data_IF_895189639592
#
_entry.id   IF_895189639592
#
_cell.length_a   1.000
_cell.length_b   1.000
_cell.length_c   1.000
_cell.angle_alpha   90.00
_cell.angle_beta   90.00
_cell.angle_gamma   90.00
#
_symmetry.space_group_name_H-M   'P 1'
#
loop_
_entity.id
_entity.type
_entity.pdbx_description
1 polymer ?
#
# COMPACT_ATOMS: atom_id res chain seq x y z
N UNK A 1 -25.97 33.99 22.18
CA UNK A 1 -25.66 34.22 20.69
C UNK A 1 -24.42 32.91 20.73
N UNK A 2 -24.34 31.61 20.24
CA UNK A 2 -23.53 31.01 20.08
C UNK A 2 -22.92 31.46 18.48
N UNK A 3 -21.40 31.21 18.29
CA UNK A 3 -21.19 31.50 16.70
C UNK A 3 -20.95 29.62 16.67
N UNK A 4 -21.36 29.30 15.53
CA UNK A 4 -21.70 28.10 14.90
C UNK A 4 -19.60 27.16 14.40
N UNK A 5 -19.50 26.47 14.38
CA UNK A 5 -18.37 25.70 13.94
C UNK A 5 -18.71 25.50 12.27
N UNK A 6 -17.89 26.12 11.63
CA UNK A 6 -18.23 26.08 10.15
C UNK A 6 -16.60 26.48 9.51
N UNK A 7 -15.78 25.59 9.70
CA UNK A 7 -14.45 25.16 8.82
C UNK A 7 -13.99 23.73 8.95
N UNK A 8 -14.54 22.82 8.09
CA UNK A 8 -14.12 22.14 7.45
C UNK A 8 -13.29 21.97 6.73
N UNK A 9 -11.93 22.90 6.95
CA UNK A 9 -10.82 22.60 6.27
C UNK A 9 -10.26 22.05 5.29
N UNK A 10 -10.82 22.32 3.84
CA UNK A 10 -10.86 21.36 2.66
C UNK A 10 -9.25 20.82 2.41
N UNK A 11 -9.40 18.97 2.94
CA UNK A 11 -8.31 18.40 2.87
C UNK A 11 -8.19 18.58 1.39
N UNK A 12 -6.80 18.66 1.12
CA UNK A 12 -6.59 18.57 -0.51
C UNK A 12 -6.17 17.31 -1.05
N UNK A 13 -6.64 17.20 -1.94
CA UNK A 13 -6.93 15.60 -2.33
C UNK A 13 -5.61 14.54 -2.03
N UNK A 14 -5.65 13.48 -1.47
CA UNK A 14 -4.78 12.53 -1.41
C UNK A 14 -3.90 12.26 -2.35
N UNK A 15 -3.35 12.30 -3.00
CA UNK A 15 -2.34 11.86 -4.08
C UNK A 15 -1.86 10.33 -4.12
N UNK A 16 -2.43 9.64 -4.33
CA UNK A 16 -1.98 8.12 -3.62
C UNK A 16 -0.73 7.71 -4.44
N UNK A 17 -0.57 8.17 -5.89
CA UNK A 17 0.12 8.09 -6.63
C UNK A 17 1.03 9.34 -7.02
N UNK A 18 1.39 9.69 -6.12
CA UNK A 18 2.84 10.77 -5.94
C UNK A 18 3.88 10.22 -5.91
N UNK A 19 4.42 8.94 -5.40
CA UNK A 19 5.44 8.36 -6.10
C UNK A 19 5.10 7.35 -7.31
N UNK A 20 4.86 6.99 -7.69
CA UNK A 20 4.33 6.48 -9.15
C UNK A 20 4.03 7.23 -10.22
N UNK A 21 4.42 8.67 -10.01
CA UNK A 21 3.77 9.51 -10.93
C UNK A 21 5.15 9.74 -11.90
N UNK A 22 6.51 10.10 -10.99
CA UNK A 22 7.55 10.42 -11.58
C UNK A 22 8.31 8.89 -12.09
N UNK A 23 7.52 7.97 -12.12
CA UNK A 23 7.54 6.43 -12.69
C UNK A 23 6.58 6.34 -14.35
N UNK A 24 5.60 7.17 -14.12
CA UNK A 24 4.55 7.01 -14.64
C UNK A 24 4.96 6.77 -16.45
N UNK A 25 6.14 7.75 -16.94
CA UNK A 25 6.72 7.70 -18.29
C UNK A 25 7.02 6.15 -18.48
N UNK A 26 7.71 5.19 -17.88
CA UNK A 26 7.92 3.76 -17.97
C UNK A 26 6.46 2.81 -18.17
N UNK A 27 5.57 3.41 -17.62
CA UNK A 27 3.92 2.58 -17.85
C UNK A 27 3.75 1.87 -19.10
N UNK A 28 4.03 2.71 -20.11
CA UNK A 28 3.58 2.33 -21.60
C UNK A 28 4.51 1.46 -22.28
N UNK A 29 4.15 -0.11 -22.31
CA UNK A 29 5.30 -1.35 -22.89
C UNK A 29 5.45 -1.16 -23.92
N UNK A 30 4.86 -0.09 -24.67
CA UNK A 30 4.60 -0.14 -26.03
C UNK A 30 4.33 1.52 -26.55
N UNK A 31 4.40 2.38 -25.99
CA UNK A 31 3.72 3.72 -26.31
C UNK A 31 2.61 4.07 -26.51
N UNK A 32 1.92 5.07 -27.26
CA UNK A 32 0.51 4.87 -27.07
C UNK A 32 -0.07 4.67 -28.63
N UNK A 33 0.78 4.49 -29.57
CA UNK A 33 0.63 4.63 -31.04
C UNK A 33 -0.07 2.85 -31.46
N UNK A 34 -0.30 2.64 -32.50
CA UNK A 34 -0.52 1.39 -33.12
C UNK A 34 0.30 0.22 -33.00
N UNK A 35 1.76 0.73 -32.72
CA UNK A 35 2.55 -0.54 -32.36
C UNK A 35 1.90 -1.54 -30.76
N UNK A 36 1.70 -0.48 -29.94
CA UNK A 36 1.28 -1.11 -29.13
C UNK A 36 -0.10 -1.68 -28.84
N UNK A 37 -1.15 -2.28 -29.54
CA UNK A 37 -2.20 -2.26 -29.45
C UNK A 37 -1.64 -3.96 -30.43
N UNK A 38 -0.75 -3.67 -31.54
CA UNK A 38 -0.25 -4.93 -32.26
C UNK A 38 0.85 -5.69 -30.77
N UNK A 39 1.47 -5.03 -30.07
CA UNK A 39 2.25 -5.66 -29.10
C UNK A 39 1.89 -6.23 -28.00
N UNK A 40 0.31 -5.83 -27.70
CA UNK A 40 -0.43 -6.34 -27.15
C UNK A 40 -0.97 -7.38 -27.08
N UNK A 41 -1.59 -7.62 -28.41
CA UNK A 41 -2.14 -8.92 -29.29
C UNK A 41 -1.18 -9.67 -29.40
N UNK A 42 0.26 -9.68 -29.87
CA UNK A 42 1.62 -10.35 -29.96
C UNK A 42 1.25 -11.06 -28.25
N UNK A 43 1.63 -10.25 -27.29
CA UNK A 43 1.93 -10.46 -25.99
C UNK A 43 0.34 -11.43 -25.63
N UNK A 44 -0.81 -11.58 -25.75
CA UNK A 44 -1.63 -12.32 -25.35
C UNK A 44 -1.67 -13.77 -26.17
N UNK A 45 -1.10 -13.22 -27.46
CA UNK A 45 -1.08 -14.44 -28.30
C UNK A 45 0.20 -15.81 -27.80
N UNK A 46 1.60 -14.83 -27.41
CA UNK A 46 2.55 -15.55 -27.17
C UNK A 46 2.05 -16.39 -25.60
N UNK A 47 1.44 -15.85 -24.92
CA UNK A 47 0.69 -16.31 -23.57
C UNK A 47 -0.21 -17.02 -23.09
N UNK A 48 -0.36 -17.83 -24.26
CA UNK A 48 -1.50 -18.86 -24.24
C UNK A 48 -1.49 -20.06 -24.65
N UNK A 49 -1.42 -21.18 -23.94
CA UNK A 49 -1.19 -22.44 -24.61
C UNK A 49 -1.43 -22.88 -26.05
N UNK A 50 -2.25 -22.11 -26.51
CA UNK A 50 -2.84 -22.43 -27.84
C UNK A 50 -1.84 -22.11 -28.46
N UNK A 51 -0.79 -21.66 -28.62
CA UNK A 51 0.61 -21.26 -29.42
C UNK A 51 1.47 -22.19 -29.54
N UNK A 52 1.59 -22.54 -28.49
CA UNK A 52 2.36 -24.08 -28.56
C UNK A 52 1.79 -25.34 -29.01
N UNK A 53 0.59 -25.35 -29.04
CA UNK A 53 -0.18 -26.41 -29.99
C UNK A 53 -0.30 -26.15 -31.26
N UNK A 54 -0.49 -24.72 -31.98
CA UNK A 54 -0.66 -24.55 -32.95
C UNK A 54 0.87 -24.50 -33.72
N UNK A 55 2.08 -24.26 -32.83
CA UNK A 55 3.27 -24.48 -33.38
C UNK A 55 3.87 -25.95 -34.03
N UNK A 56 2.74 -26.82 -32.90
CA UNK A 56 3.53 -28.26 -32.77
C UNK A 56 2.56 -28.91 -34.12
N UNK A 57 1.41 -28.26 -33.88
CA UNK A 57 0.54 -28.93 -35.13
C UNK A 57 1.24 -28.75 -36.63
N UNK A 58 1.94 -27.43 -37.09
CA UNK A 58 2.15 -27.12 -37.92
C UNK A 58 3.84 -27.91 -38.53
N UNK A 59 4.33 -28.10 -37.81
CA UNK A 59 5.73 -28.92 -37.43
C UNK A 59 5.37 -30.30 -37.70
N UNK A 60 4.55 -30.72 -36.73
CA UNK A 60 3.64 -32.15 -37.56
C UNK A 60 3.23 -32.25 -39.04
N UNK A 61 2.55 -31.30 -39.22
CA UNK A 61 1.94 -31.31 -41.04
C UNK A 61 3.26 -31.16 -42.00
N UNK A 62 4.53 -30.26 -41.60
CA UNK A 62 5.14 -30.02 -42.38
C UNK A 62 6.20 -31.51 -42.52
N UNK A 63 6.45 -31.84 -41.84
CA UNK A 63 7.32 -33.40 -41.27
C UNK A 63 6.36 -34.52 -41.97
N UNK A 64 5.07 -34.51 -41.93
CA UNK A 64 4.29 -35.74 -42.52
C UNK A 64 4.32 -35.33 -43.81
N UNK A 65 4.19 -34.12 -44.72
CA UNK A 65 4.31 -33.76 -45.98
C UNK A 65 4.92 -34.52 -46.53
N UNK A 66 6.53 -33.95 -45.94
CA UNK A 66 8.03 -34.37 -46.24
C UNK A 66 8.05 -35.79 -46.57
N UNK A 67 7.47 -36.68 -45.46
CA UNK A 67 7.63 -38.05 -45.53
C UNK A 67 6.76 -38.47 -46.43
N UNK A 68 5.73 -38.07 -46.41
CA UNK A 68 4.43 -39.08 -47.45
C UNK A 68 5.05 -38.35 -49.08
N UNK A 69 6.26 -38.08 -49.33
CA UNK A 69 6.74 -38.33 -50.47
C UNK A 69 6.07 -37.37 -51.71
N UNK A 70 5.06 -36.65 -51.45
CA UNK A 70 4.44 -35.81 -52.15
C UNK A 70 5.88 -33.96 -52.43
N UNK A 71 6.04 -33.81 -51.17
CA UNK A 71 7.48 -32.26 -51.40
C UNK A 71 8.41 -32.99 -51.27
N UNK A 72 9.51 -33.08 -52.08
CA UNK A 72 10.91 -33.69 -51.63
C UNK A 72 12.02 -32.51 -51.37
N UNK A 73 11.43 -31.17 -50.73
CA UNK A 73 11.88 -30.01 -50.51
C UNK A 73 12.95 -30.31 -49.30
N UNK A 74 12.75 -31.23 -48.27
CA UNK A 74 12.97 -31.06 -46.65
C UNK A 74 13.24 -32.95 -46.38
N UNK A 75 13.95 -33.72 -47.48
CA UNK A 75 13.98 -34.99 -47.18
C UNK A 75 15.18 -34.97 -45.69
N UNK A 76 14.59 -36.26 -44.51
CA UNK A 76 15.56 -36.83 -43.60
C UNK A 76 16.95 -36.46 -44.00
N UNK A 77 17.74 -35.86 -43.03
CA UNK A 77 17.22 -35.45 -42.04
C UNK A 77 16.92 -33.90 -41.27
N UNK A 78 16.41 -33.60 -42.60
CA UNK A 78 15.15 -32.01 -42.36
C UNK A 78 16.08 -31.05 -42.22
N UNK A 79 16.97 -30.43 -42.82
CA UNK A 79 17.94 -29.66 -42.95
C UNK A 79 17.42 -28.08 -42.65
N UNK A 80 16.53 -27.82 -43.30
CA UNK A 80 15.28 -26.67 -43.76
C UNK A 80 14.94 -26.52 -42.31
N UNK A 81 13.76 -27.65 -42.11
CA UNK A 81 13.39 -27.15 -40.67
C UNK A 81 14.39 -27.00 -39.66
N UNK A 82 15.66 -27.45 -39.38
CA UNK A 82 16.54 -26.93 -38.40
C UNK A 82 17.42 -25.97 -38.45
N UNK A 83 17.42 -25.61 -39.91
CA UNK A 83 18.00 -24.10 -39.82
C UNK A 83 17.25 -23.30 -39.57
N UNK A 84 16.04 -23.20 -39.91
CA UNK A 84 14.30 -22.54 -39.20
C UNK A 84 14.56 -22.30 -37.90
N UNK A 85 14.23 -23.39 -37.69
CA UNK A 85 14.51 -23.37 -35.80
C UNK A 85 15.86 -22.93 -35.11
N UNK A 86 17.15 -22.88 -35.86
CA UNK A 86 18.16 -22.36 -35.31
C UNK A 86 18.17 -20.81 -35.26
N UNK A 87 17.64 -20.35 -36.75
CA UNK A 87 17.59 -18.94 -36.82
C UNK A 87 15.96 -18.50 -36.30
N UNK A 88 15.32 -19.13 -35.58
CA UNK A 88 14.21 -18.90 -34.35
C UNK A 88 15.07 -18.27 -33.23
N UNK A 89 15.85 -19.61 -33.03
CA UNK A 89 15.98 -19.44 -31.74
C UNK A 89 17.35 -18.49 -31.40
N UNK A 90 18.03 -18.28 -32.73
CA UNK A 90 19.13 -17.09 -32.31
C UNK A 90 18.27 -15.74 -32.63
N UNK A 91 17.73 -15.40 -33.34
CA UNK A 91 16.90 -13.74 -33.18
C UNK A 91 15.75 -13.90 -31.91
N UNK A 92 15.08 -14.97 -31.64
CA UNK A 92 14.28 -14.64 -30.10
C UNK A 92 15.11 -14.49 -28.94
N UNK A 93 15.93 -15.07 -28.43
CA UNK A 93 16.86 -14.99 -27.56
C UNK A 93 17.32 -13.31 -27.44
N UNK A 94 17.96 -12.64 -28.26
CA UNK A 94 18.31 -10.95 -27.92
C UNK A 94 17.15 -10.13 -27.80
N UNK A 95 16.00 -10.50 -28.44
CA UNK A 95 14.50 -10.03 -27.97
C UNK A 95 14.41 -10.29 -27.06
N UNK A 96 13.99 -11.47 -26.29
CA UNK A 96 13.97 -11.62 -25.11
C UNK A 96 14.42 -10.94 -24.23
N UNK A 97 15.87 -10.68 -24.54
CA UNK A 97 16.85 -10.17 -23.63
C UNK A 97 15.89 -8.63 -23.22
N UNK A 98 16.22 -8.00 -24.40
CA UNK A 98 15.53 -6.57 -24.61
C UNK A 98 14.00 -6.36 -24.24
N UNK A 99 13.23 -7.18 -23.93
CA UNK A 99 12.01 -7.25 -23.45
C UNK A 99 12.12 -7.70 -22.04
N UNK A 100 13.22 -8.32 -21.36
CA UNK A 100 13.42 -8.27 -20.49
C UNK A 100 14.39 -7.77 -19.98
N UNK A 101 15.20 -6.43 -20.15
CA UNK A 101 15.85 -5.37 -20.18
C UNK A 101 14.81 -4.26 -19.23
N UNK A 102 13.79 -4.09 -20.62
CA UNK A 102 12.79 -3.13 -19.99
C UNK A 102 11.69 -3.65 -19.31
N UNK A 103 11.90 -4.90 -19.21
CA UNK A 103 10.75 -5.22 -17.77
C UNK A 103 11.31 -4.84 -16.51
N UNK A 104 12.87 -5.21 -16.44
CA UNK A 104 13.55 -4.94 -15.17
C UNK A 104 13.46 -3.48 -14.87
N UNK A 105 13.60 -2.84 -15.94
CA UNK A 105 13.20 -1.13 -15.67
C UNK A 105 12.56 -0.75 -15.04
N UNK A 106 11.19 -1.35 -15.22
CA UNK A 106 10.14 -1.10 -14.82
C UNK A 106 9.85 -1.53 -13.57
N UNK A 107 9.93 -2.75 -13.42
CA UNK A 107 9.97 -3.98 -11.91
C UNK A 107 10.56 -2.81 -11.05
N UNK A 108 12.13 -2.38 -11.17
CA UNK A 108 12.64 -1.49 -10.51
C UNK A 108 12.01 -0.61 -10.09
N UNK A 109 11.58 0.71 -11.10
CA UNK A 109 10.76 1.74 -10.86
C UNK A 109 9.60 1.27 -9.85
N UNK A 110 9.07 0.52 -9.96
CA UNK A 110 7.66 0.18 -9.22
C UNK A 110 8.30 -0.43 -7.51
N UNK A 111 9.23 -1.05 -7.51
CA UNK A 111 9.49 -1.38 -6.64
C UNK A 111 10.74 0.03 -5.82
N UNK A 112 10.91 1.17 -6.83
CA UNK A 112 11.66 2.00 -5.59
C UNK A 112 10.28 2.74 -5.41
N UNK A 113 9.42 3.12 -6.25
CA UNK A 113 8.25 4.45 -5.78
C UNK A 113 7.58 3.30 -4.56
N UNK A 114 7.15 2.09 -4.27
CA UNK A 114 6.84 0.96 -3.35
C UNK A 114 7.48 1.32 -2.16
N UNK A 115 8.64 1.31 -2.22
CA UNK A 115 9.96 1.31 -0.96
C UNK A 115 9.64 2.61 -0.24
N UNK A 116 9.44 4.70 -1.07
CA UNK A 116 9.22 5.43 -0.39
C UNK A 116 8.12 5.35 -0.55
N UNK A 117 7.18 5.09 -0.93
CA UNK A 117 5.53 4.89 -0.07
C UNK A 117 5.12 4.49 1.02
N UNK A 118 6.08 3.49 1.80
CA UNK A 118 6.11 2.50 2.29
C UNK A 118 7.14 3.27 3.77
N UNK A 119 8.00 3.83 3.29
CA UNK A 119 8.95 4.63 4.27
C UNK A 119 8.27 6.24 4.77
N UNK A 120 7.37 6.55 3.92
CA UNK A 120 6.51 7.63 4.01
C UNK A 120 5.05 7.42 5.18
N UNK A 121 4.62 6.12 5.23
CA UNK A 121 3.48 5.85 5.77
C UNK A 121 4.12 5.32 7.61
N UNK A 122 5.69 4.59 7.49
CA UNK A 122 6.34 4.75 8.47
C UNK A 122 6.60 5.45 9.71
N UNK A 123 7.18 6.53 8.53
CA UNK A 123 7.15 8.28 9.03
C UNK A 123 5.95 8.20 10.33
N UNK A 124 4.83 8.62 8.91
CA UNK A 124 3.43 9.11 9.19
C UNK A 124 2.73 8.47 10.74
N UNK A 125 2.74 7.07 10.62
CA UNK A 125 2.97 6.11 11.88
C UNK A 125 3.18 7.01 12.98
N UNK A 126 5.16 6.69 13.22
CA UNK A 126 5.49 6.68 14.25
C UNK A 126 5.12 8.53 14.56
N UNK A 127 4.51 9.39 14.08
CA UNK A 127 4.18 10.51 13.97
C UNK A 127 3.10 10.33 15.03
N UNK A 128 2.14 9.65 14.62
CA UNK A 128 1.14 9.02 15.02
C UNK A 128 1.10 8.82 16.62
N UNK A 129 1.79 7.68 16.45
CA UNK A 129 1.96 6.98 17.66
C UNK A 129 2.38 8.38 18.64
N UNK A 130 3.52 9.04 18.35
CA UNK A 130 4.07 10.12 19.25
C UNK A 130 2.98 11.36 19.78
N UNK A 131 2.06 11.45 18.86
CA UNK A 131 0.85 12.31 19.51
C UNK A 131 -0.05 11.01 20.11
N UNK A 132 -0.40 10.19 19.91
CA UNK A 132 -1.44 8.97 20.90
C UNK A 132 -0.17 9.15 22.21
N UNK A 133 0.74 9.39 22.38
CA UNK A 133 1.59 9.23 23.63
C UNK A 133 1.72 10.03 24.69
N UNK A 134 1.62 11.63 23.77
CA UNK A 134 1.38 12.59 24.54
C UNK A 134 0.01 13.08 24.57
N UNK A 135 -1.18 12.56 23.97
CA UNK A 135 -2.40 12.49 24.60
C UNK A 135 -2.62 11.69 25.59
N UNK A 136 -2.31 10.84 25.99
CA UNK A 136 -2.04 9.49 27.10
C UNK A 136 -1.67 10.32 28.11
N UNK A 137 -0.15 10.86 28.37
CA UNK A 137 0.37 11.66 29.50
C UNK A 137 -0.56 12.72 29.51
N UNK A 138 -1.43 13.13 28.85
CA UNK A 138 -2.19 14.29 28.84
C UNK A 138 -3.62 14.10 29.65
N UNK A 139 -3.85 13.07 29.52
CA UNK A 139 -4.90 11.63 30.18
C UNK A 139 -4.49 11.86 31.57
N UNK A 140 -3.57 11.09 31.69
CA UNK A 140 -3.38 10.70 33.25
C UNK A 140 -2.77 11.72 34.14
N UNK A 141 -2.61 13.16 33.66
CA UNK A 141 -2.38 14.36 34.66
C UNK A 141 -4.17 14.90 34.65
N UNK A 142 -4.37 14.90 33.99
CA UNK A 142 -6.42 15.26 34.20
C UNK A 142 -6.57 14.17 35.01
N UNK A 143 -6.24 13.27 35.58
CA UNK A 143 -7.18 11.85 36.09
C UNK A 143 -6.11 12.19 37.60
N UNK A 144 -4.73 12.85 37.60
CA UNK A 144 -4.42 13.05 39.14
C UNK A 144 -5.02 14.19 39.24
N UNK A 145 -5.39 15.49 38.82
CA UNK A 145 -5.84 16.41 39.10
C UNK A 145 -7.32 16.18 39.75
N UNK A 146 -8.11 15.39 38.97
CA UNK A 146 -9.34 14.73 39.45
C UNK A 146 -8.80 14.03 40.59
N UNK A 147 -7.91 13.79 40.57
CA UNK A 147 -7.94 12.92 42.49
C UNK A 147 -7.04 13.81 43.60
N UNK A 148 -6.54 15.10 42.97
CA UNK A 148 -5.90 15.89 43.75
C UNK A 148 -7.43 16.80 44.49
N UNK A 149 -8.16 17.33 43.48
CA UNK A 149 -9.43 17.81 44.05
C UNK A 149 -10.57 17.23 45.07
N UNK A 150 -10.83 15.48 44.68
CA UNK A 150 -10.97 14.56 45.25
C UNK A 150 -11.00 14.75 46.81
N UNK A 151 -9.40 15.00 46.73
CA UNK A 151 -8.70 14.57 48.00
C UNK A 151 -8.92 16.03 48.73
N UNK A 152 -8.68 16.77 48.19
CA UNK A 152 -9.16 18.37 49.21
C UNK A 152 -10.53 18.81 49.38
N UNK A 153 -11.72 18.32 48.06
CA UNK A 153 -12.54 17.87 48.97
C UNK A 153 -12.87 17.27 50.22
N UNK A 154 -12.74 16.46 50.52
CA UNK A 154 -12.42 15.40 51.36
C UNK A 154 -12.24 16.20 52.89
N UNK A 155 -11.08 16.40 52.49
CA UNK A 155 -9.95 17.18 53.79
C UNK A 155 -10.74 18.79 53.97
N UNK A 156 -11.22 19.34 52.99
CA UNK A 156 -12.36 20.58 53.50
C UNK A 156 -13.88 19.91 54.25
N UNK A 157 -14.29 18.79 54.09
CA UNK A 157 -15.60 18.38 54.01
C UNK A 157 -14.88 17.85 56.22
N UNK A 158 -14.00 17.14 56.65
CA UNK A 158 -13.48 16.68 57.65
C UNK A 158 -13.64 18.05 58.28
N UNK A 159 -12.95 19.27 57.93
CA UNK A 159 -12.35 20.12 58.29
C UNK A 159 -13.86 21.25 58.96
N UNK A 160 -14.91 20.95 57.92
CA UNK A 160 -16.09 21.64 58.44
C UNK A 160 -16.93 20.94 59.23
N UNK A 161 -16.68 19.39 59.04
CA UNK A 161 -17.67 18.40 60.20
C UNK A 161 -16.67 18.72 62.09
N UNK A 162 -15.58 18.96 61.77
CA UNK A 162 -14.51 19.11 62.84
C UNK A 162 -15.02 20.65 63.64
N UNK A 163 -15.22 21.58 62.46
CA UNK A 163 -15.32 23.04 62.92
C UNK A 163 -17.37 23.17 63.69
N UNK A 164 -18.09 22.52 63.30
CA UNK A 164 -19.21 22.47 63.36
C UNK A 164 -19.37 21.54 64.42
N UNK A 165 -18.76 20.75 64.79
CA UNK A 165 -18.99 19.80 66.46
C UNK A 165 -18.32 20.69 66.77
N UNK A 166 -16.74 21.21 67.34
CA UNK A 166 -16.92 22.01 67.89
C UNK A 166 -17.45 23.44 68.45
N UNK A 167 -18.21 23.76 67.16
CA UNK A 167 -19.04 25.13 67.07
C UNK A 167 -20.29 24.46 68.05
N UNK A 168 -21.14 22.99 67.99
CA UNK A 168 -22.55 22.63 68.66
C UNK A 168 -21.81 22.18 70.12
N UNK A 169 -20.36 22.01 70.26
CA UNK A 169 -19.91 21.78 71.42
C UNK A 169 -20.14 23.20 72.28
N UNK A 170 -19.63 24.12 71.93
CA UNK A 170 -19.31 25.38 72.11
C UNK A 170 -20.56 26.04 72.66
N UNK A 171 -21.86 25.74 71.75
CA UNK A 171 -23.33 26.49 71.66
C UNK A 171 -24.01 25.43 72.99
N UNK A 172 -23.46 24.51 73.49
CA UNK A 172 -24.30 23.58 74.22
C UNK A 172 -23.83 23.98 75.60
N UNK A 173 -21.90 24.08 75.89
CA UNK A 173 -21.94 24.85 76.87
C UNK A 173 -22.13 26.13 77.31
N UNK A 174 -22.97 26.90 76.32
CA UNK A 174 -23.16 28.51 76.91
C UNK A 174 -24.40 28.47 77.13
N UNK A 175 -25.28 27.49 76.92
CA UNK A 175 -26.41 27.78 77.47
C UNK A 175 -26.77 27.97 78.95
N UNK A 176 -27.59 28.94 79.27
CA UNK A 176 -27.23 28.96 81.01
C UNK A 176 -28.45 27.98 81.43
N UNK A 177 -28.72 27.67 82.38
CA UNK A 177 -30.01 26.63 83.03
C UNK A 177 -31.25 28.03 82.89
N UNK A 178 -32.14 27.59 82.54
CA UNK A 178 -33.32 28.85 82.77
C UNK A 178 -34.22 27.95 83.56
N UNK A 179 -34.45 28.10 85.33
CA UNK A 179 -35.26 28.36 86.09
C UNK A 179 -35.25 26.92 86.42
#
# INVERSE_FOLDING_TARGET
MNPTPSETASAAPVDHLRFHRPHAHLAPTFGTDSFALKAEAFARFFGTPTFLGAQTLIVLIWVGLNLSGVTHFDVYPFILLNLAFSLQSAYAAPLILLAQTRQAARDKAQTDADAQHREAIAIANSERQAQAAQHTAQLLELLEQNTRLTEMTKQLTERIESLTSEMHQHVLHKAPPQA
#
